data_IF_690457244963
#
_entry.id   IF_690457244963
#
_cell.length_a   1.000
_cell.length_b   1.000
_cell.length_c   1.000
_cell.angle_alpha   90.00
_cell.angle_beta   90.00
_cell.angle_gamma   90.00
#
_symmetry.space_group_name_H-M   'P 1'
#
loop_
_entity.id
_entity.type
_entity.pdbx_description
1 polymer ?
#
# COMPACT_ATOMS: atom_id res chain seq x y z
N UNK A 1 9.52 11.13 -17.01
CA UNK A 1 8.19 11.58 -17.74
C UNK A 1 7.17 10.05 -16.95
N UNK A 2 6.46 10.08 -16.52
CA UNK A 2 5.22 9.15 -15.67
C UNK A 2 3.82 8.96 -16.55
N UNK A 3 4.55 7.60 -17.60
CA UNK A 3 3.31 6.86 -17.76
C UNK A 3 1.66 7.06 -17.31
N UNK A 4 0.86 8.24 -17.75
CA UNK A 4 -0.25 8.29 -17.13
C UNK A 4 -1.17 7.57 -17.58
N UNK A 5 -1.29 6.33 -16.87
CA UNK A 5 -1.70 4.68 -16.73
C UNK A 5 -3.46 5.87 -17.49
N UNK A 6 -4.18 5.40 -18.35
CA UNK A 6 -5.68 5.21 -18.72
C UNK A 6 -6.30 5.45 -17.69
N UNK A 7 -7.60 6.26 -17.31
CA UNK A 7 -8.27 6.11 -16.38
C UNK A 7 -9.23 4.64 -16.46
N UNK A 8 -9.75 4.03 -15.60
CA UNK A 8 -10.80 3.05 -15.58
C UNK A 8 -11.78 3.27 -16.89
N UNK A 9 -12.54 4.45 -16.62
CA UNK A 9 -13.38 4.84 -17.24
C UNK A 9 -13.11 5.06 -18.72
N UNK A 10 -12.05 5.75 -19.25
CA UNK A 10 -11.50 5.49 -20.64
C UNK A 10 -11.01 4.47 -21.05
N UNK A 11 -10.26 3.75 -19.94
CA UNK A 11 -9.67 2.21 -20.42
C UNK A 11 -10.91 1.41 -21.33
N UNK A 12 -12.22 1.38 -20.31
CA UNK A 12 -13.27 0.32 -20.68
C UNK A 12 -13.80 0.56 -21.84
N UNK A 13 -13.86 1.86 -21.65
CA UNK A 13 -13.97 2.75 -23.34
C UNK A 13 -13.67 2.40 -24.80
N UNK A 14 -12.23 2.01 -24.38
CA UNK A 14 -11.33 1.90 -25.12
C UNK A 14 -11.38 0.76 -25.85
N UNK A 15 -11.96 -0.31 -24.52
CA UNK A 15 -11.99 -1.98 -24.96
C UNK A 15 -13.83 -2.11 -25.85
N UNK A 16 -14.11 -1.68 -25.37
CA UNK A 16 -15.61 -1.87 -26.32
C UNK A 16 -15.42 -0.76 -27.50
N UNK A 17 -14.45 0.03 -28.15
CA UNK A 17 -14.10 0.62 -29.06
C UNK A 17 -13.50 -0.33 -29.77
N UNK A 18 -12.90 -0.82 -29.67
CA UNK A 18 -11.87 -2.03 -30.44
C UNK A 18 -12.92 -3.59 -31.15
N UNK A 19 -14.02 -3.49 -29.91
CA UNK A 19 -15.23 -4.67 -30.03
C UNK A 19 -16.18 -3.88 -30.83
N UNK A 20 -16.57 -2.67 -31.16
CA UNK A 20 -17.62 -2.21 -31.98
C UNK A 20 -16.83 -2.38 -33.39
N UNK A 21 -15.74 -1.71 -33.50
CA UNK A 21 -14.77 -1.58 -34.87
C UNK A 21 -14.45 -3.05 -35.35
N UNK A 22 -14.40 -4.40 -34.56
CA UNK A 22 -14.21 -5.67 -35.16
C UNK A 22 -15.62 -5.85 -35.51
N UNK A 23 -16.89 -5.78 -35.15
CA UNK A 23 -18.22 -6.15 -35.39
C UNK A 23 -17.99 -5.31 -36.31
N UNK A 24 -18.11 -4.37 -36.18
CA UNK A 24 -19.24 -3.37 -37.16
C UNK A 24 -18.46 -3.61 -39.17
N UNK A 25 -16.90 -3.81 -38.63
CA UNK A 25 -15.73 -4.00 -40.04
C UNK A 25 -16.85 -5.56 -40.42
N UNK A 26 -16.99 -6.80 -39.83
CA UNK A 26 -17.00 -8.19 -40.30
C UNK A 26 -18.86 -7.12 -40.55
N UNK A 27 -19.53 -6.81 -39.99
CA UNK A 27 -21.04 -6.60 -40.29
C UNK A 27 -20.88 -5.60 -41.98
N UNK A 28 -20.14 -4.59 -42.59
CA UNK A 28 -20.27 -4.24 -43.46
C UNK A 28 -19.80 -4.66 -44.74
N UNK A 29 -19.04 -5.50 -44.20
CA UNK A 29 -18.01 -6.92 -45.37
C UNK A 29 -19.22 -8.04 -45.73
N UNK A 30 -19.74 -8.75 -44.52
CA UNK A 30 -21.08 -9.48 -45.02
C UNK A 30 -22.20 -8.75 -45.85
N UNK A 31 -22.77 -7.65 -45.20
CA UNK A 31 -23.63 -6.39 -46.29
C UNK A 31 -23.42 -6.42 -47.40
N UNK A 32 -22.41 -6.14 -47.85
CA UNK A 32 -21.48 -6.12 -49.38
C UNK A 32 -21.53 -7.13 -49.77
N UNK A 33 -21.19 -8.37 -49.21
CA UNK A 33 -21.01 -9.81 -49.75
C UNK A 33 -22.57 -10.57 -50.16
N UNK A 34 -23.43 -10.26 -49.56
CA UNK A 34 -24.84 -10.88 -49.67
C UNK A 34 -25.59 -9.86 -49.56
N UNK A 35 -26.19 -8.64 -49.74
CA UNK A 35 -27.07 -7.93 -49.70
C UNK A 35 -26.72 -6.69 -51.18
N UNK A 36 -25.21 -6.72 -51.62
CA UNK A 36 -24.61 -5.49 -52.52
C UNK A 36 -24.82 -4.30 -52.41
N UNK A 37 -24.95 -3.74 -50.69
CA UNK A 37 -24.91 -2.66 -50.49
C UNK A 37 -23.55 -2.14 -49.84
N UNK A 38 -22.80 -0.96 -50.34
CA UNK A 38 -22.05 -0.38 -49.88
C UNK A 38 -22.38 0.68 -48.76
N UNK A 39 -21.65 0.58 -47.84
CA UNK A 39 -21.48 1.83 -46.11
C UNK A 39 -20.69 2.66 -46.77
N UNK A 40 -20.80 4.00 -46.51
CA UNK A 40 -19.72 4.98 -46.45
C UNK A 40 -19.33 4.94 -45.33
N UNK A 41 -17.64 4.95 -45.17
CA UNK A 41 -16.55 4.93 -44.04
C UNK A 41 -17.15 6.12 -43.20
N UNK A 42 -17.51 7.31 -43.39
CA UNK A 42 -18.34 8.35 -42.57
C UNK A 42 -19.50 7.41 -41.10
N UNK A 43 -20.68 7.24 -42.16
CA UNK A 43 -21.92 6.35 -41.73
C UNK A 43 -20.89 5.68 -40.48
N UNK A 44 -20.20 4.72 -41.12
CA UNK A 44 -19.43 3.26 -40.37
C UNK A 44 -19.06 4.24 -39.06
N UNK A 45 -17.96 5.40 -39.00
CA UNK A 45 -17.32 6.05 -38.00
C UNK A 45 -18.44 6.39 -36.85
N UNK A 46 -20.05 7.38 -37.48
CA UNK A 46 -20.93 7.84 -36.55
C UNK A 46 -21.23 6.95 -36.16
N UNK A 47 -21.24 5.26 -36.49
CA UNK A 47 -22.29 4.29 -35.78
C UNK A 47 -21.59 3.65 -34.91
N UNK A 48 -19.92 3.81 -34.76
CA UNK A 48 -19.36 3.58 -33.76
C UNK A 48 -19.08 4.32 -32.78
N UNK A 49 -19.48 5.54 -33.04
CA UNK A 49 -19.27 6.87 -32.26
C UNK A 49 -20.37 7.04 -31.20
N UNK A 50 -21.94 6.02 -32.06
CA UNK A 50 -22.89 6.74 -31.26
C UNK A 50 -23.35 5.28 -30.29
N UNK A 51 -22.77 4.03 -30.52
CA UNK A 51 -22.66 2.80 -30.15
C UNK A 51 -21.37 2.80 -28.76
N UNK A 52 -20.82 4.00 -28.93
CA UNK A 52 -19.64 4.46 -27.58
C UNK A 52 -20.38 4.91 -27.11
N UNK A 53 -21.28 6.02 -27.42
CA UNK A 53 -21.78 6.99 -26.43
C UNK A 53 -22.80 6.14 -25.82
N UNK A 54 -23.75 5.71 -26.22
CA UNK A 54 -24.50 5.13 -25.51
C UNK A 54 -23.94 3.32 -25.04
N UNK A 55 -22.75 2.53 -24.62
CA UNK A 55 -22.37 2.20 -23.81
C UNK A 55 -21.67 2.88 -22.73
N UNK A 56 -20.81 3.92 -23.61
CA UNK A 56 -20.42 4.93 -22.05
C UNK A 56 -21.68 5.31 -21.41
N UNK A 57 -22.83 5.07 -21.18
CA UNK A 57 -23.68 5.67 -20.26
C UNK A 57 -24.05 3.89 -19.31
N UNK A 58 -23.64 3.57 -19.77
CA UNK A 58 -23.89 1.87 -18.86
C UNK A 58 -22.29 1.44 -18.12
N UNK A 59 -21.06 1.95 -19.36
CA UNK A 59 -19.76 1.36 -18.38
C UNK A 59 -19.82 2.13 -17.23
N UNK A 60 -19.31 1.26 -16.33
CA UNK A 60 -19.02 2.28 -15.16
C UNK A 60 -17.15 2.11 -14.85
N UNK A 61 -16.57 3.03 -13.85
CA UNK A 61 -15.34 3.38 -13.21
C UNK A 61 -15.17 4.47 -13.03
N UNK A 62 -14.58 4.73 -13.15
CA UNK A 62 -14.09 6.65 -12.65
C UNK A 62 -12.83 7.14 -13.66
N UNK A 63 -12.95 8.40 -14.11
CA UNK A 63 -12.23 9.25 -14.52
C UNK A 63 -10.92 9.43 -13.85
N UNK A 64 -9.45 9.60 -14.25
CA UNK A 64 -8.81 10.01 -13.46
C UNK A 64 -8.35 11.73 -13.51
N UNK A 65 -9.67 12.63 -13.62
CA UNK A 65 -9.56 14.26 -13.59
C UNK A 65 -8.49 14.57 -14.00
N UNK A 66 -7.86 14.15 -15.30
CA UNK A 66 -6.81 14.52 -16.38
C UNK A 66 -7.81 15.23 -17.40
N UNK A 67 -7.01 16.39 -17.88
CA UNK A 67 -8.00 17.45 -19.16
C UNK A 67 -7.60 16.07 -20.38
N UNK A 68 -6.98 14.82 -20.28
CA UNK A 68 -6.67 14.12 -21.61
C UNK A 68 -8.13 13.24 -21.38
N UNK A 69 -8.64 12.69 -20.04
CA UNK A 69 -10.02 12.03 -20.25
C UNK A 69 -10.95 13.06 -20.33
N UNK A 70 -10.80 13.93 -20.14
CA UNK A 70 -12.30 15.12 -20.04
C UNK A 70 -12.54 15.27 -21.77
N UNK A 71 -11.52 15.51 -22.86
CA UNK A 71 -11.39 15.89 -23.92
C UNK A 71 -11.78 14.81 -24.31
N UNK A 72 -11.44 12.99 -24.17
CA UNK A 72 -11.84 12.43 -25.04
C UNK A 72 -13.69 12.11 -24.34
N UNK A 73 -13.43 11.65 -23.43
CA UNK A 73 -14.88 11.89 -22.74
C UNK A 73 -15.87 12.42 -23.60
N UNK A 74 -15.68 14.54 -23.60
CA UNK A 74 -16.53 15.21 -24.50
C UNK A 74 -16.63 14.81 -25.62
N UNK A 75 -15.41 14.42 -26.38
CA UNK A 75 -15.54 14.07 -28.13
C UNK A 75 -16.51 13.45 -28.15
N UNK A 76 -16.56 12.50 -27.39
CA UNK A 76 -17.74 11.23 -27.42
C UNK A 76 -18.81 11.59 -26.77
N UNK A 77 -19.12 12.57 -26.50
CA UNK A 77 -20.42 12.97 -25.69
C UNK A 77 -20.95 12.27 -24.11
N UNK A 78 -19.89 11.42 -23.35
CA UNK A 78 -19.78 10.51 -22.92
C UNK A 78 -19.70 11.46 -21.43
N UNK A 79 -20.83 11.45 -20.36
CA UNK A 79 -20.11 12.52 -18.69
C UNK A 79 -19.28 11.41 -18.74
N UNK A 80 -18.54 12.08 -17.77
CA UNK A 80 -16.89 11.91 -17.10
C UNK A 80 -17.69 11.23 -15.51
N UNK A 81 -17.25 10.51 -14.79
CA UNK A 81 -17.68 9.78 -13.91
C UNK A 81 -16.33 10.41 -12.54
N UNK A 82 -16.19 11.25 -11.99
CA UNK A 82 -15.24 11.92 -11.66
C UNK A 82 -14.82 11.22 -9.94
N UNK A 83 -13.27 10.76 -9.86
CA UNK A 83 -12.85 9.84 -8.59
C UNK A 83 -13.68 10.71 -7.61
N UNK A 84 -14.18 10.34 -6.48
CA UNK A 84 -14.21 11.16 -5.00
C UNK A 84 -12.78 11.20 -4.50
N UNK A 85 -12.65 12.62 -4.37
CA UNK A 85 -11.62 13.15 -3.81
C UNK A 85 -11.43 12.58 -2.12
N UNK A 86 -9.35 12.24 -2.13
CA UNK A 86 -9.45 11.86 -1.53
C UNK A 86 -9.83 12.68 0.17
N UNK A 87 -9.87 11.88 0.81
CA UNK A 87 -10.43 12.47 2.64
C UNK A 87 -9.50 12.73 3.02
N UNK A 88 -8.37 14.19 3.19
CA UNK A 88 -7.47 14.26 3.74
C UNK A 88 -7.69 14.16 5.50
N UNK A 89 -6.90 13.33 5.94
CA UNK A 89 -7.09 12.93 8.22
C UNK A 89 -5.62 13.52 8.35
N UNK A 90 -5.56 14.08 9.00
CA UNK A 90 -4.98 14.52 10.02
C UNK A 90 -3.91 13.29 10.78
N UNK A 91 -2.93 12.86 10.91
CA UNK A 91 -2.19 11.92 11.40
C UNK A 91 -1.29 12.32 12.56
N UNK A 92 -1.88 11.91 14.20
CA UNK A 92 -0.55 12.69 14.78
C UNK A 92 -0.70 10.95 15.35
N UNK A 93 0.59 11.22 16.09
CA UNK A 93 1.00 10.15 17.10
C UNK A 93 0.72 10.29 18.30
N UNK A 94 -0.19 9.34 18.82
CA UNK A 94 -1.21 9.61 20.31
C UNK A 94 -0.44 8.84 21.66
N UNK A 95 0.18 9.35 22.53
CA UNK A 95 0.60 8.52 24.12
C UNK A 95 -0.31 7.55 24.25
N UNK A 96 0.45 6.52 24.57
CA UNK A 96 -0.15 5.07 25.41
C UNK A 96 -1.00 5.78 26.63
N UNK A 97 -1.85 4.90 27.15
CA UNK A 97 -2.66 4.76 28.51
C UNK A 97 -1.08 4.67 29.66
N UNK A 98 -0.73 5.72 30.80
CA UNK A 98 0.01 5.43 32.01
C UNK A 98 -0.14 4.24 31.95
N UNK A 99 1.43 3.88 32.36
CA UNK A 99 2.07 2.86 32.78
C UNK A 99 2.67 2.04 31.75
N UNK A 100 2.20 2.36 30.30
CA UNK A 100 1.82 1.68 29.07
C UNK A 100 2.74 2.17 28.57
N UNK A 101 4.19 1.47 27.62
CA UNK A 101 5.36 1.70 26.86
C UNK A 101 4.52 1.48 25.37
N UNK A 102 4.62 2.42 24.03
CA UNK A 102 4.39 2.45 22.79
C UNK A 102 5.83 2.40 22.19
N UNK A 103 5.95 0.99 21.26
CA UNK A 103 6.75 0.88 20.31
C UNK A 103 6.05 0.94 18.80
N UNK A 104 6.79 2.51 18.54
CA UNK A 104 6.68 2.58 17.25
C UNK A 104 7.70 1.63 16.34
N UNK A 105 7.48 0.23 15.33
CA UNK A 105 8.32 0.00 14.31
C UNK A 105 8.22 0.12 13.08
N UNK A 106 9.04 -0.21 12.24
CA UNK A 106 9.32 0.24 10.68
C UNK A 106 10.43 -0.99 10.35
N UNK A 107 10.40 -0.94 9.18
CA UNK A 107 11.58 -1.92 7.88
C UNK A 107 11.54 -1.14 6.77
N UNK A 108 13.06 -0.67 6.11
CA UNK A 108 13.19 -0.78 5.27
C UNK A 108 13.80 -1.78 4.34
N UNK A 109 13.08 -1.66 2.60
CA UNK A 109 14.09 -2.59 2.04
C UNK A 109 13.58 -1.90 0.92
N UNK A 110 15.26 -1.49 0.37
CA UNK A 110 15.29 -0.64 -1.43
C UNK A 110 14.85 -1.81 -2.24
N UNK A 111 13.21 -2.01 -3.04
CA UNK A 111 13.43 -2.83 -3.43
C UNK A 111 12.76 -4.09 -3.14
N UNK A 112 12.52 -5.32 -3.96
CA UNK A 112 12.59 -6.89 -4.10
C UNK A 112 13.44 -7.08 -4.09
N UNK A 113 13.96 -7.68 -2.51
CA UNK A 113 15.37 -8.61 -2.29
C UNK A 113 16.31 -7.09 -2.30
N UNK A 114 16.76 -6.57 -1.29
CA UNK A 114 17.46 -5.08 -1.30
C UNK A 114 18.24 -4.82 -0.12
N UNK A 115 19.00 -3.78 0.15
CA UNK A 115 19.43 -3.32 1.80
C UNK A 115 18.41 -2.84 2.32
N UNK A 116 18.76 -3.34 3.52
CA UNK A 116 16.98 -3.49 4.48
C UNK A 116 17.64 -3.25 5.58
N UNK A 117 16.74 -2.64 6.81
CA UNK A 117 17.08 -2.52 8.26
C UNK A 117 15.62 -1.97 8.51
N UNK A 118 16.01 -2.84 10.14
CA UNK A 118 14.88 -2.90 11.07
C UNK A 118 14.95 -2.07 12.21
N UNK A 119 14.29 -1.19 12.52
CA UNK A 119 13.81 -0.15 13.14
C UNK A 119 12.89 0.01 14.20
N UNK A 120 13.20 0.71 15.71
CA UNK A 120 11.99 0.88 16.09
C UNK A 120 12.54 2.03 17.55
N UNK A 121 11.00 2.66 18.16
CA UNK A 121 11.52 3.59 19.31
C UNK A 121 10.40 3.16 19.91
N UNK A 122 10.72 3.57 21.15
CA UNK A 122 9.97 3.15 22.35
C UNK A 122 9.80 4.35 23.36
N UNK A 123 8.82 4.95 23.52
CA UNK A 123 8.10 6.22 24.39
C UNK A 123 6.97 5.73 25.23
N UNK A 124 7.31 6.35 26.31
CA UNK A 124 6.44 6.14 27.69
C UNK A 124 4.79 6.83 27.12
N UNK A 125 3.76 6.92 27.97
CA UNK A 125 2.49 7.58 27.99
C UNK A 125 3.32 9.02 27.97
N UNK A 126 4.35 9.62 28.11
CA UNK A 126 4.53 11.45 28.52
C UNK A 126 5.45 11.36 27.23
N UNK A 127 5.45 10.57 26.33
CA UNK A 127 6.09 11.03 24.90
C UNK A 127 7.71 11.00 25.17
N UNK A 128 7.83 10.80 26.25
CA UNK A 128 9.44 10.37 26.24
C UNK A 128 10.11 9.20 25.99
N UNK A 129 11.20 9.53 25.09
CA UNK A 129 11.84 8.20 24.61
C UNK A 129 12.33 7.21 25.96
N UNK A 130 12.18 5.61 25.34
CA UNK A 130 13.34 4.82 26.83
C UNK A 130 13.68 4.03 25.56
N UNK A 131 13.80 4.06 24.87
CA UNK A 131 15.37 3.47 24.04
C UNK A 131 14.11 3.68 22.60
N UNK A 132 15.45 3.09 21.76
CA UNK A 132 15.30 2.65 20.08
C UNK A 132 16.56 1.91 19.52
N UNK A 133 16.01 1.22 18.27
CA UNK A 133 17.09 0.20 17.84
C UNK A 133 17.02 0.76 16.20
N UNK A 134 18.40 0.63 15.70
CA UNK A 134 18.40 0.33 14.42
C UNK A 134 19.55 -0.98 14.19
N UNK A 135 18.79 -1.90 13.24
CA UNK A 135 19.59 -3.15 12.64
C UNK A 135 20.09 -3.08 11.36
N UNK A 136 20.86 -3.25 10.59
CA UNK A 136 21.23 -3.21 9.71
C UNK A 136 21.12 -4.75 9.25
N UNK A 137 20.47 -5.29 8.42
CA UNK A 137 20.16 -6.51 7.94
C UNK A 137 20.21 -7.20 6.52
N UNK A 138 21.65 -6.34 5.98
CA UNK A 138 22.09 -6.53 4.43
C UNK A 138 21.04 -6.90 4.01
N UNK A 139 20.82 -7.49 3.21
CA UNK A 139 19.86 -8.11 2.06
C UNK A 139 18.59 -8.91 2.35
N UNK A 140 17.73 -8.35 2.35
CA UNK A 140 16.38 -8.51 2.47
C UNK A 140 14.76 -7.78 2.08
N UNK A 141 13.75 -8.64 2.30
CA UNK A 141 12.65 -8.36 1.72
C UNK A 141 12.07 -6.96 2.83
N UNK A 142 10.96 -6.34 2.50
CA UNK A 142 10.40 -5.11 3.32
C UNK A 142 9.88 -6.12 4.20
N UNK A 143 8.86 -6.86 4.12
CA UNK A 143 8.08 -7.82 4.76
C UNK A 143 9.15 -8.44 5.94
N UNK A 144 10.38 -9.38 5.91
CA UNK A 144 11.15 -9.48 6.89
C UNK A 144 11.85 -8.63 7.66
N UNK A 145 12.05 -7.31 6.99
CA UNK A 145 12.15 -5.88 8.18
C UNK A 145 11.39 -5.85 8.66
N UNK A 146 9.97 -5.55 8.24
CA UNK A 146 8.98 -5.06 9.27
C UNK A 146 8.62 -6.28 10.38
N UNK A 147 8.85 -7.07 10.13
CA UNK A 147 8.44 -8.39 10.91
C UNK A 147 9.47 -8.63 11.98
N UNK A 148 10.65 -8.64 11.45
CA UNK A 148 12.20 -8.33 12.55
C UNK A 148 12.11 -7.27 13.21
N UNK A 149 11.75 -6.15 12.69
CA UNK A 149 11.66 -4.76 13.87
C UNK A 149 10.49 -5.48 15.13
N UNK A 150 9.60 -5.78 14.77
CA UNK A 150 8.30 -6.35 15.43
C UNK A 150 9.23 -7.27 16.42
N UNK A 151 9.80 -7.96 15.97
CA UNK A 151 10.51 -9.18 17.42
C UNK A 151 11.56 -8.63 18.07
N UNK A 152 12.58 -7.59 17.49
CA UNK A 152 13.34 -6.83 18.07
C UNK A 152 12.95 -6.32 19.45
N UNK A 153 12.36 -5.37 18.67
CA UNK A 153 10.98 -4.44 20.03
C UNK A 153 10.33 -5.19 20.91
N UNK A 154 9.69 -6.15 20.32
CA UNK A 154 9.13 -7.09 21.96
C UNK A 154 10.30 -7.50 22.21
N UNK A 155 11.27 -8.20 22.09
CA UNK A 155 12.48 -8.85 22.97
C UNK A 155 13.16 -7.99 23.62
N UNK A 156 13.41 -6.61 23.43
CA UNK A 156 13.50 -5.90 23.95
C UNK A 156 12.36 -4.99 25.53
N UNK A 157 11.73 -4.78 24.88
CA UNK A 157 10.76 -4.49 26.11
C UNK A 157 10.53 -5.45 27.15
N UNK A 158 10.54 -6.70 27.17
CA UNK A 158 10.36 -7.85 27.95
C UNK A 158 12.20 -7.83 28.75
N UNK A 159 13.40 -7.79 28.17
CA UNK A 159 14.52 -7.10 28.62
C UNK A 159 14.21 -6.53 29.99
N UNK A 160 13.50 -5.09 29.61
CA UNK A 160 13.65 -4.16 30.19
C UNK A 160 12.64 -4.13 31.06
N UNK A 161 11.89 -5.08 31.22
CA UNK A 161 10.74 -5.24 31.98
C UNK A 161 9.17 -4.29 32.04
N UNK A 162 9.41 -3.97 30.98
CA UNK A 162 8.18 -2.99 29.84
C UNK A 162 7.47 -3.91 29.29
N UNK A 163 6.45 -4.84 30.63
CA UNK A 163 5.29 -5.83 30.53
C UNK A 163 4.09 -5.14 29.82
N UNK A 164 3.85 -3.95 29.96
CA UNK A 164 2.73 -3.03 28.96
C UNK A 164 2.81 -2.55 28.09
N UNK A 165 2.80 -3.25 26.72
CA UNK A 165 3.73 -3.04 25.36
C UNK A 165 2.43 -2.55 24.18
N UNK A 166 2.38 -1.70 23.80
CA UNK A 166 1.45 -1.01 22.82
C UNK A 166 2.51 -1.00 21.52
N UNK A 167 2.26 -1.89 20.69
CA UNK A 167 3.22 -1.98 19.71
C UNK A 167 2.16 -1.61 18.26
N UNK A 168 3.09 -0.22 17.24
CA UNK A 168 2.42 0.08 16.60
C UNK A 168 3.02 -0.18 15.49
N UNK A 169 2.76 -0.71 13.68
CA UNK A 169 3.71 -0.67 13.00
C UNK A 169 2.84 -0.21 11.75
N UNK A 170 2.84 0.57 10.71
CA UNK A 170 2.46 0.80 9.45
C UNK A 170 2.43 -0.03 8.16
N UNK A 171 2.54 -1.42 8.97
CA UNK A 171 2.86 -2.73 7.99
C UNK A 171 1.47 -3.45 8.17
N UNK A 172 0.40 -3.70 7.82
CA UNK A 172 -0.72 -3.64 8.28
C UNK A 172 -0.95 -5.31 8.11
N UNK A 173 0.16 -6.28 7.30
CA UNK A 173 0.41 -7.69 7.68
C UNK A 173 0.90 -7.88 8.83
N UNK A 174 2.12 -7.07 9.44
CA UNK A 174 2.66 -7.48 10.31
C UNK A 174 1.39 -7.68 11.71
N UNK A 175 1.25 -6.73 11.57
CA UNK A 175 0.14 -6.69 12.56
C UNK A 175 -0.99 -7.63 12.69
N UNK A 176 -1.80 -8.44 11.34
CA UNK A 176 -2.06 -9.32 11.15
C UNK A 176 -1.52 -10.57 11.66
N UNK A 177 -0.29 -10.79 11.43
CA UNK A 177 0.99 -11.60 11.63
C UNK A 177 0.51 -12.09 13.35
N UNK A 178 0.89 -10.95 13.80
CA UNK A 178 1.13 -10.37 15.31
C UNK A 178 -0.27 -11.37 16.67
N UNK A 179 -1.52 -11.01 15.44
CA UNK A 179 -2.83 -10.94 16.04
C UNK A 179 -3.22 -12.40 15.65
N UNK A 180 -2.41 -13.29 15.18
CA UNK A 180 -3.17 -14.21 14.44
C UNK A 180 -1.98 -15.46 15.11
N UNK A 181 -2.52 -16.32 15.75
CA UNK A 181 -1.85 -17.77 16.60
C UNK A 181 -1.60 -18.67 15.96
N UNK A 182 -2.18 -18.77 14.35
CA UNK A 182 -1.25 -19.96 13.81
C UNK A 182 -0.77 -19.51 12.56
N UNK A 183 -0.43 -18.13 12.92
CA UNK A 183 0.68 -17.82 11.85
C UNK A 183 1.83 -18.15 12.02
N UNK A 184 2.81 -18.86 10.86
CA UNK A 184 3.67 -19.55 10.94
C UNK A 184 5.13 -18.69 10.31
N UNK A 185 6.05 -18.11 10.59
CA UNK A 185 6.87 -17.17 10.06
C UNK A 185 7.95 -18.25 9.08
N UNK A 186 8.57 -17.47 8.31
CA UNK A 186 9.99 -18.22 7.73
C UNK A 186 11.10 -18.81 8.71
N UNK A 187 11.79 -19.36 8.12
CA UNK A 187 12.37 -20.42 9.15
C UNK A 187 13.75 -19.56 9.93
N UNK A 188 14.23 -18.52 9.32
CA UNK A 188 14.85 -17.29 9.85
C UNK A 188 14.92 -16.79 11.16
N UNK A 189 13.22 -16.44 10.92
CA UNK A 189 12.72 -15.87 12.30
C UNK A 189 11.82 -16.48 13.22
N UNK A 190 12.18 -17.95 12.77
CA UNK A 190 10.93 -18.88 13.73
C UNK A 190 11.19 -18.82 15.35
N UNK A 191 13.20 -18.65 15.37
CA UNK A 191 13.47 -18.65 16.71
C UNK A 191 13.42 -17.15 17.39
N UNK A 192 13.11 -16.03 16.87
CA UNK A 192 13.08 -15.18 17.54
C UNK A 192 11.51 -15.01 17.67
N UNK A 193 10.35 -15.42 16.79
CA UNK A 193 9.27 -15.46 17.48
C UNK A 193 9.09 -16.23 17.98
N UNK A 194 9.66 -17.67 18.21
CA UNK A 194 8.70 -19.04 19.45
C UNK A 194 9.10 -17.84 21.04
N UNK A 195 10.23 -17.32 20.69
CA UNK A 195 11.19 -16.51 21.79
C UNK A 195 9.61 -15.59 22.54
N UNK A 196 9.06 -14.78 21.19
CA UNK A 196 8.44 -13.39 21.84
C UNK A 196 7.48 -14.05 21.96
N UNK A 197 6.68 -15.07 21.29
CA UNK A 197 5.25 -15.50 21.74
C UNK A 197 5.50 -16.30 23.44
N UNK A 198 6.43 -16.39 23.94
CA UNK A 198 6.64 -17.04 25.28
C UNK A 198 6.29 -15.52 26.11
N UNK A 199 7.41 -14.80 25.60
CA UNK A 199 7.63 -13.49 26.32
C UNK A 199 6.10 -12.51 26.66
N UNK A 200 5.17 -12.53 25.32
CA UNK A 200 4.08 -11.95 25.07
C UNK A 200 2.91 -12.80 26.23
N UNK A 201 3.22 -14.09 26.02
CA UNK A 201 1.95 -14.81 27.26
C UNK A 201 2.27 -14.73 28.78
N UNK A 202 3.13 -13.31 29.03
CA UNK A 202 3.74 -12.56 30.14
C UNK A 202 3.55 -10.93 30.26
N UNK A 203 3.16 -10.44 29.47
CA UNK A 203 2.80 -9.17 29.10
C UNK A 203 1.48 -9.23 28.19
N UNK A 204 1.35 -7.45 29.02
CA UNK A 204 -0.03 -7.04 28.44
C UNK A 204 0.09 -6.36 27.38
N UNK A 205 0.05 -7.24 25.89
CA UNK A 205 0.59 -6.90 25.04
C UNK A 205 -0.92 -6.06 23.95
N UNK A 206 -0.41 -4.98 23.03
CA UNK A 206 -1.67 -4.58 22.10
C UNK A 206 -0.87 -4.14 21.01
N UNK A 207 -1.71 -4.80 19.80
CA UNK A 207 -0.83 -4.43 18.65
C UNK A 207 -1.79 -3.41 17.77
N UNK A 208 -1.60 -2.22 17.08
CA UNK A 208 -2.23 -1.73 16.19
C UNK A 208 -1.46 -1.31 14.87
N UNK A 209 -2.57 -1.07 13.44
CA UNK A 209 -1.90 -0.26 12.40
C UNK A 209 -1.95 1.29 12.59
N UNK A 210 -0.47 1.65 12.49
CA UNK A 210 -0.18 3.43 12.17
C UNK A 210 -0.32 4.31 10.59
N UNK A 211 -0.70 4.84 10.08
CA UNK A 211 -0.52 5.74 8.79
C UNK A 211 1.30 5.55 8.89
N UNK A 212 1.97 5.83 7.69
CA UNK A 212 2.87 6.03 7.91
C UNK A 212 3.44 7.39 8.33
N UNK A 213 2.60 8.25 8.07
CA UNK A 213 2.89 9.97 8.30
C UNK A 213 2.88 9.84 10.66
N UNK A 214 2.57 8.77 10.77
CA UNK A 214 2.56 8.61 12.18
C UNK A 214 4.04 8.18 12.75
N UNK A 215 4.67 7.47 11.80
CA UNK A 215 5.55 6.46 11.79
C UNK A 215 6.91 6.76 11.46
N UNK A 216 6.94 8.33 11.17
CA UNK A 216 8.04 9.14 10.76
C UNK A 216 9.59 9.09 11.33
N UNK A 217 9.24 9.11 12.65
CA UNK A 217 10.89 9.52 12.93
C UNK A 217 11.69 7.83 12.82
N UNK A 218 10.67 6.73 12.98
CA UNK A 218 11.22 5.54 12.93
C UNK A 218 11.53 5.45 11.23
N UNK A 219 10.68 5.96 10.45
CA UNK A 219 11.46 5.75 8.87
C UNK A 219 12.46 6.69 8.47
N UNK A 220 12.60 8.01 9.62
CA UNK A 220 13.82 8.59 9.38
C UNK A 220 15.23 7.38 9.72
N UNK A 221 14.92 6.78 10.89
CA UNK A 221 15.97 5.95 11.65
C UNK A 221 16.22 5.03 10.88
N UNK A 222 15.19 3.98 9.85
CA UNK A 222 15.65 3.00 8.89
C UNK A 222 16.60 3.83 7.67
N UNK A 223 16.10 4.77 7.35
CA UNK A 223 16.89 5.54 6.14
C UNK A 223 18.45 5.34 7.08
N UNK A 224 19.11 6.14 7.66
CA UNK A 224 19.97 6.51 8.71
C UNK A 224 20.80 4.85 8.66
N UNK A 225 19.90 3.64 9.37
CA UNK A 225 20.36 2.65 9.64
C UNK A 225 21.11 1.95 8.40
N UNK A 226 20.57 2.27 7.02
CA UNK A 226 21.15 1.38 6.14
C UNK A 226 22.94 1.91 6.11
N UNK A 227 22.97 3.16 6.85
CA UNK A 227 25.10 3.38 7.16
C UNK A 227 26.07 2.75 8.05
N UNK A 228 24.39 2.29 9.16
CA UNK A 228 25.20 1.75 10.40
C UNK A 228 25.64 0.22 9.87
N UNK A 229 26.87 -0.05 10.61
CA UNK A 229 27.28 -1.30 10.53
C UNK A 229 26.63 -1.90 11.88
N UNK A 230 25.90 -3.26 11.14
CA UNK A 230 24.93 -4.08 12.29
C UNK A 230 23.94 -3.19 13.41
N UNK A 231 23.74 -4.02 14.81
CA UNK A 231 22.71 -3.47 15.37
C UNK A 231 23.37 -2.26 16.10
N UNK A 232 22.57 -1.34 16.51
CA UNK A 232 22.47 -0.23 16.96
C UNK A 232 21.70 -0.25 18.26
N UNK A 233 21.97 0.42 19.60
CA UNK A 233 20.90 0.80 20.35
C UNK A 233 21.11 1.87 21.08
N UNK A 234 19.84 2.91 21.31
CA UNK A 234 19.98 3.98 22.06
C UNK A 234 19.31 4.07 23.10
N UNK A 235 19.52 5.16 24.68
CA UNK A 235 18.51 5.53 25.37
C UNK A 235 17.84 6.31 25.18
N UNK A 236 18.43 7.81 23.93
CA UNK A 236 18.02 9.05 23.93
C UNK A 236 17.34 9.24 22.53
N UNK A 237 17.01 9.87 21.81
CA UNK A 237 16.79 10.18 20.61
C UNK A 237 18.06 10.39 19.92
N UNK A 238 18.21 9.54 19.05
CA UNK A 238 19.32 9.86 17.83
C UNK A 238 19.43 11.33 17.15
#
# INVERSE_FOLDING_TARGET
MMNQAMSIQVFNLWVFAIMLAFSTIWQVRNTRRFEDKTLSVKRTCLHIKASLHDIGKICGGTMSNTQNDLCILHSLGIKGIPRKAPTIIAVHWYPPPPTWIKLNTDGLAQGNLGPAVATGIFRSCRGFVKGGFTSNLGVQTAFYAELLAALIGIEYAWRNGWHKLWLESDFATVVHCLQNPSYIPSWSLRTQWLNCQVYLKSMDFQCSHNFREGNCVVDKCANLGIYYSGFQWWWTAP
#
